data_IF_769290109814
#
_entry.id   IF_769290109814
#
_cell.length_a   1.000
_cell.length_b   1.000
_cell.length_c   1.000
_cell.angle_alpha   90.00
_cell.angle_beta   90.00
_cell.angle_gamma   90.00
#
_symmetry.space_group_name_H-M   'P 1'
#
loop_
_entity.id
_entity.type
_entity.pdbx_description
1 polymer ?
#
# COMPACT_ATOMS: atom_id res chain seq x y z
N UNK A 1 -36.44 28.87 100.03
CA UNK A 1 -35.58 28.26 98.63
C UNK A 1 -36.08 27.34 98.47
N UNK A 2 -36.26 26.87 96.98
CA UNK A 2 -37.05 25.72 96.25
C UNK A 2 -35.77 24.99 96.19
N UNK A 3 -35.20 23.67 95.89
CA UNK A 3 -34.26 22.95 95.73
C UNK A 3 -33.87 22.86 94.21
N UNK A 4 -33.10 23.11 94.06
CA UNK A 4 -31.89 22.80 92.29
C UNK A 4 -32.54 21.89 91.64
N UNK A 5 -32.76 21.87 90.03
CA UNK A 5 -33.20 20.55 89.58
C UNK A 5 -32.32 19.99 89.22
N UNK A 6 -32.47 18.69 89.27
CA UNK A 6 -31.49 17.21 88.77
C UNK A 6 -31.27 16.68 87.66
N UNK A 7 -30.41 17.45 86.91
CA UNK A 7 -29.71 17.40 85.50
C UNK A 7 -29.36 15.57 84.74
N UNK A 8 -30.61 15.50 84.21
CA UNK A 8 -30.41 13.58 84.56
C UNK A 8 -29.16 13.56 83.13
N UNK A 9 -28.24 12.63 83.01
CA UNK A 9 -27.38 12.28 81.64
C UNK A 9 -28.35 11.62 80.55
N UNK A 10 -27.83 12.19 79.37
CA UNK A 10 -28.30 11.30 78.24
C UNK A 10 -28.08 9.76 77.88
N UNK A 11 -28.91 9.27 77.76
CA UNK A 11 -28.98 7.99 77.16
C UNK A 11 -27.93 7.70 76.02
N UNK A 12 -27.04 6.50 76.23
CA UNK A 12 -26.74 6.18 74.80
C UNK A 12 -27.29 5.95 73.53
N UNK A 13 -27.26 6.80 72.16
CA UNK A 13 -27.45 6.42 70.99
C UNK A 13 -26.89 4.93 70.99
N UNK A 14 -27.98 3.66 70.53
CA UNK A 14 -27.71 2.40 69.81
C UNK A 14 -26.96 3.25 68.88
N UNK A 15 -26.11 2.23 68.13
CA UNK A 15 -24.96 1.73 67.07
C UNK A 15 -26.23 2.31 65.85
N UNK A 16 -26.15 2.81 64.98
CA UNK A 16 -26.72 3.72 63.71
C UNK A 16 -26.31 2.39 62.64
N UNK A 17 -26.96 2.70 61.92
CA UNK A 17 -27.48 1.50 60.71
C UNK A 17 -25.89 1.74 59.87
N UNK A 18 -25.08 0.20 59.41
CA UNK A 18 -24.15 0.13 59.03
C UNK A 18 -24.36 1.01 57.83
N UNK A 19 -23.46 1.96 57.35
CA UNK A 19 -23.35 2.43 55.85
C UNK A 19 -23.12 1.32 55.11
N UNK A 20 -23.80 1.59 53.76
CA UNK A 20 -23.85 0.80 52.74
C UNK A 20 -22.69 0.83 52.22
N UNK A 21 -21.74 -0.14 51.57
CA UNK A 21 -20.75 -0.30 51.08
C UNK A 21 -21.04 -0.21 49.67
N UNK A 22 -20.99 1.56 49.01
CA UNK A 22 -21.26 1.50 47.46
C UNK A 22 -20.73 0.54 46.62
N UNK A 23 -21.20 0.63 45.84
CA UNK A 23 -20.88 -0.42 44.64
C UNK A 23 -19.50 -0.86 44.64
N UNK A 24 -18.93 -1.87 44.56
CA UNK A 24 -17.33 -1.85 43.82
C UNK A 24 -17.18 -1.73 42.68
N UNK A 25 -16.12 -0.68 42.89
CA UNK A 25 -15.89 -0.41 41.40
C UNK A 25 -15.45 -1.65 40.54
N UNK A 26 -16.09 -2.62 39.92
CA UNK A 26 -15.14 -3.58 39.75
C UNK A 26 -14.01 -2.87 38.05
N UNK A 27 -12.97 -3.24 38.49
CA UNK A 27 -12.16 -2.47 37.73
C UNK A 27 -11.67 -3.14 36.51
N UNK A 28 -12.43 -2.21 35.23
CA UNK A 28 -12.36 -2.38 34.16
C UNK A 28 -11.28 -3.56 33.75
N UNK A 29 -11.61 -4.71 32.78
CA UNK A 29 -10.56 -5.34 32.62
C UNK A 29 -9.77 -4.32 31.70
N UNK A 30 -8.54 -4.61 32.10
CA UNK A 30 -7.34 -3.97 30.62
C UNK A 30 -8.00 -4.00 29.29
N UNK A 31 -7.77 -3.16 28.51
CA UNK A 31 -7.98 -3.36 27.37
C UNK A 31 -7.49 -4.33 26.59
N UNK A 32 -7.75 -4.95 25.27
CA UNK A 32 -7.46 -6.12 24.44
C UNK A 32 -5.59 -5.41 24.28
N UNK A 33 -4.88 -5.75 24.05
CA UNK A 33 -3.71 -5.71 23.61
C UNK A 33 -3.62 -5.75 21.96
N UNK A 34 -3.36 -4.98 21.24
CA UNK A 34 -2.84 -4.79 19.96
C UNK A 34 -2.10 -5.36 19.28
N UNK A 35 -2.07 -5.95 17.91
CA UNK A 35 -0.65 -6.96 17.49
C UNK A 35 0.44 -6.13 17.36
N UNK A 36 0.75 -4.63 17.35
CA UNK A 36 1.67 -3.98 17.73
C UNK A 36 2.96 -4.01 18.74
N UNK A 37 1.77 -4.14 20.06
CA UNK A 37 1.89 -4.55 21.77
C UNK A 37 2.24 -5.57 21.88
N UNK A 38 1.95 -6.90 20.89
CA UNK A 38 1.73 -8.33 21.50
C UNK A 38 3.55 -8.31 20.66
N UNK A 39 3.63 -7.45 19.47
CA UNK A 39 4.97 -7.87 18.94
C UNK A 39 5.80 -7.38 19.88
N UNK A 40 5.95 -6.37 20.26
CA UNK A 40 6.67 -5.42 21.52
C UNK A 40 7.39 -6.40 22.50
N UNK A 41 6.06 -6.99 22.96
CA UNK A 41 6.17 -7.64 24.28
C UNK A 41 7.25 -9.25 23.81
N UNK A 42 6.58 -9.43 22.99
CA UNK A 42 7.35 -10.83 22.70
C UNK A 42 8.79 -10.86 22.12
N UNK A 43 9.49 -9.09 21.62
CA UNK A 43 10.97 -9.55 21.09
C UNK A 43 11.35 -9.55 22.94
N UNK A 44 10.81 -8.61 23.72
CA UNK A 44 11.54 -8.25 25.22
C UNK A 44 11.27 -9.53 25.66
N UNK A 45 10.42 -10.71 26.05
CA UNK A 45 10.34 -11.62 26.40
C UNK A 45 11.10 -12.93 25.70
N UNK A 46 11.85 -12.50 24.66
CA UNK A 46 12.67 -13.76 23.63
C UNK A 46 13.90 -13.21 24.13
N UNK A 47 14.32 -12.24 24.37
CA UNK A 47 15.59 -11.59 24.62
C UNK A 47 15.45 -12.19 26.32
N UNK A 48 14.25 -11.93 26.71
CA UNK A 48 14.64 -12.66 28.87
C UNK A 48 14.49 -13.96 29.00
N UNK A 49 14.48 -15.16 27.65
CA UNK A 49 14.01 -16.64 27.56
C UNK A 49 12.93 -16.51 28.36
N UNK A 50 12.14 -15.68 28.16
CA UNK A 50 11.03 -15.73 29.44
C UNK A 50 9.33 -16.75 28.90
N UNK A 51 10.14 -17.98 28.50
CA UNK A 51 9.08 -18.66 28.11
C UNK A 51 7.64 -18.75 28.66
N UNK A 52 7.35 -18.97 29.82
CA UNK A 52 6.03 -18.54 30.69
C UNK A 52 5.55 -17.25 29.97
N UNK A 53 6.22 -15.86 30.30
CA UNK A 53 5.68 -14.70 29.79
C UNK A 53 5.41 -15.02 28.07
N UNK A 54 5.81 -15.86 27.30
CA UNK A 54 5.32 -15.99 25.89
C UNK A 54 4.12 -16.85 25.72
N UNK A 55 4.28 -17.97 26.55
CA UNK A 55 2.83 -18.65 26.63
C UNK A 55 1.75 -18.17 26.79
N UNK A 56 2.11 -17.26 28.13
CA UNK A 56 1.14 -16.63 28.27
C UNK A 56 0.30 -15.49 27.76
N UNK A 57 1.49 -14.96 26.34
CA UNK A 57 0.82 -14.14 25.00
C UNK A 57 -0.20 -15.32 24.24
N UNK A 58 -0.14 -16.52 24.31
CA UNK A 58 -0.63 -17.82 23.12
C UNK A 58 -2.25 -17.29 24.10
N UNK A 59 -3.37 -18.13 22.70
CA UNK A 59 -4.46 -18.09 22.76
C UNK A 59 -4.23 -20.05 22.98
N UNK A 60 -5.44 -20.67 22.69
CA UNK A 60 -5.76 -21.88 23.21
C UNK A 60 -4.50 -22.92 21.83
N UNK A 61 -5.11 -22.67 20.85
CA UNK A 61 -4.26 -23.21 19.58
C UNK A 61 -2.47 -22.88 19.44
N UNK A 62 -2.43 -21.71 19.58
CA UNK A 62 -1.00 -21.80 19.77
C UNK A 62 -0.42 -22.40 21.25
N UNK A 63 -0.89 -22.45 22.20
CA UNK A 63 -0.38 -23.22 23.45
C UNK A 63 -0.73 -24.75 22.85
N UNK A 64 -1.04 -25.22 22.27
CA UNK A 64 -1.12 -26.85 21.42
C UNK A 64 0.01 -26.78 20.70
N UNK A 65 0.65 -25.93 19.82
CA UNK A 65 1.41 -26.08 18.70
C UNK A 65 2.86 -25.60 19.75
N UNK A 66 2.99 -24.87 20.80
CA UNK A 66 4.03 -24.30 21.28
C UNK A 66 3.96 -24.45 22.87
N UNK A 67 3.59 -25.70 23.45
CA UNK A 67 3.38 -25.54 24.94
C UNK A 67 4.49 -25.49 25.46
N UNK A 68 4.70 -25.02 26.91
CA UNK A 68 5.83 -24.19 27.84
C UNK A 68 7.14 -25.02 27.46
N UNK A 69 7.51 -26.35 27.24
CA UNK A 69 8.11 -27.11 27.58
C UNK A 69 9.09 -27.08 25.98
N UNK A 70 8.46 -26.83 24.95
CA UNK A 70 9.25 -26.34 24.00
C UNK A 70 9.37 -25.04 23.90
N UNK A 71 8.63 -24.13 24.17
CA UNK A 71 9.04 -22.33 24.23
C UNK A 71 10.22 -21.82 24.58
N UNK A 72 10.78 -22.27 25.53
CA UNK A 72 12.07 -22.16 26.37
C UNK A 72 13.22 -22.90 25.31
N UNK A 73 13.42 -24.00 24.96
CA UNK A 73 14.34 -24.43 23.84
C UNK A 73 14.00 -23.67 22.22
N UNK A 74 12.62 -23.14 21.68
CA UNK A 74 12.57 -22.48 20.91
C UNK A 74 13.21 -20.97 20.70
N UNK A 75 12.37 -20.08 22.04
CA UNK A 75 13.44 -18.84 21.86
C UNK A 75 14.83 -18.67 22.08
N UNK A 76 15.74 -19.73 22.51
CA UNK A 76 16.61 -19.78 22.72
C UNK A 76 17.29 -19.79 21.12
N UNK A 77 16.48 -20.72 20.45
CA UNK A 77 17.26 -21.50 19.06
C UNK A 77 17.21 -19.88 18.20
N UNK A 78 16.16 -18.92 18.25
CA UNK A 78 16.04 -17.59 17.79
C UNK A 78 17.12 -16.95 18.09
N UNK A 79 17.38 -16.66 19.68
CA UNK A 79 18.54 -15.60 20.00
C UNK A 79 19.77 -16.12 19.91
N UNK A 80 19.91 -17.54 19.68
CA UNK A 80 21.38 -17.86 18.99
C UNK A 80 21.53 -17.44 18.32
N UNK A 81 20.67 -17.43 16.75
CA UNK A 81 20.78 -17.85 15.91
C UNK A 81 21.02 -16.91 15.16
N UNK A 82 20.71 -15.58 15.96
CA UNK A 82 20.65 -13.71 15.41
C UNK A 82 21.59 -13.03 16.41
N UNK A 83 21.63 -13.63 17.52
CA UNK A 83 21.50 -12.55 18.56
C UNK A 83 20.86 -11.80 19.15
N UNK A 84 20.91 -10.94 20.11
CA UNK A 84 20.02 -10.60 20.77
C UNK A 84 18.35 -9.63 19.97
N UNK A 85 17.36 -9.90 19.93
CA UNK A 85 16.57 -8.83 19.11
C UNK A 85 16.78 -7.61 19.68
N UNK A 86 16.45 -6.20 18.44
CA UNK A 86 16.57 -5.02 19.01
C UNK A 86 15.33 -3.86 19.08
N UNK A 87 14.69 -4.40 18.14
CA UNK A 87 13.09 -3.75 17.86
C UNK A 87 12.47 -4.60 16.73
N UNK A 88 11.68 -4.36 16.83
CA UNK A 88 9.99 -4.56 15.90
C UNK A 88 9.35 -3.63 15.07
N UNK A 89 9.68 -3.84 13.79
CA UNK A 89 9.20 -2.44 12.73
C UNK A 89 8.11 -3.43 12.09
N UNK A 90 6.94 -2.81 12.08
CA UNK A 90 5.75 -3.56 11.69
C UNK A 90 6.18 -2.94 10.01
N UNK A 91 5.99 -4.09 9.03
CA UNK A 91 5.95 -3.57 7.32
C UNK A 91 4.92 -3.08 6.83
N UNK A 92 5.20 -2.02 6.05
CA UNK A 92 3.68 -1.11 5.40
C UNK A 92 2.89 -2.12 4.68
N UNK A 93 1.57 -1.99 5.22
CA UNK A 93 0.49 -2.96 4.12
C UNK A 93 0.11 -4.28 4.16
N UNK A 94 1.12 -4.71 4.93
CA UNK A 94 0.60 -6.06 5.45
C UNK A 94 -0.28 -6.49 6.61
N UNK A 95 -1.06 -6.85 6.62
CA UNK A 95 -2.14 -7.13 7.62
C UNK A 95 -3.21 -6.07 8.13
N UNK A 96 -4.23 -6.32 9.50
CA UNK A 96 -4.88 -5.36 9.66
C UNK A 96 -4.77 -4.94 11.18
N UNK A 97 -6.02 -4.46 11.97
CA UNK A 97 -6.14 -4.91 13.02
C UNK A 97 -5.14 -5.84 14.06
N UNK A 98 -5.56 -7.05 13.37
CA UNK A 98 -5.21 -8.43 14.23
C UNK A 98 -4.44 -9.25 13.72
N UNK A 99 -3.50 -8.38 12.83
CA UNK A 99 -2.39 -9.47 11.99
C UNK A 99 -1.39 -8.34 11.60
N UNK A 100 0.02 -8.56 11.33
CA UNK A 100 0.53 -8.49 10.93
C UNK A 100 2.15 -8.93 10.43
N UNK A 101 2.72 -8.67 10.07
CA UNK A 101 4.27 -8.66 9.28
C UNK A 101 5.10 -7.92 9.96
N UNK A 102 5.98 -8.13 10.61
CA UNK A 102 7.16 -6.95 11.63
C UNK A 102 8.39 -7.82 11.28
N UNK A 103 9.23 -6.85 10.65
CA UNK A 103 11.08 -7.31 10.65
C UNK A 103 11.30 -6.93 12.04
N UNK A 104 11.66 -8.37 12.34
CA UNK A 104 12.38 -7.96 14.40
C UNK A 104 14.34 -7.88 13.42
N UNK A 105 15.05 -6.71 13.90
CA UNK A 105 16.63 -6.53 13.71
C UNK A 105 16.84 -6.97 15.10
N UNK A 106 17.78 -7.78 15.01
CA UNK A 106 18.33 -8.87 15.73
C UNK A 106 20.44 -7.82 15.61
N UNK A 107 20.99 -8.43 16.65
CA UNK A 107 22.49 -8.23 16.35
C UNK A 107 23.43 -8.63 15.17
N UNK A 108 22.51 -10.06 14.35
CA UNK A 108 23.50 -10.53 13.56
C UNK A 108 22.03 -11.05 12.44
N UNK A 109 21.67 -9.75 11.77
CA UNK A 109 20.81 -9.51 10.86
C UNK A 109 19.04 -9.54 11.37
N UNK A 110 18.11 -9.82 11.13
CA UNK A 110 16.74 -9.90 11.05
C UNK A 110 15.88 -10.98 10.76
N UNK A 111 14.76 -11.18 12.03
CA UNK A 111 13.61 -12.00 11.47
C UNK A 111 12.44 -11.27 10.92
N UNK A 112 11.96 -12.29 10.23
CA UNK A 112 10.36 -11.81 9.81
C UNK A 112 9.46 -12.41 10.03
N UNK A 113 8.83 -11.73 10.82
CA UNK A 113 7.59 -12.18 12.01
C UNK A 113 6.40 -12.22 11.57
N UNK A 114 5.81 -12.94 11.03
CA UNK A 114 4.06 -13.09 10.94
C UNK A 114 3.04 -13.30 12.18
N UNK A 115 2.25 -12.30 12.83
CA UNK A 115 1.86 -12.31 13.86
C UNK A 115 0.06 -12.30 13.89
N UNK A 116 -0.74 -12.94 14.63
CA UNK A 116 -2.04 -12.90 14.35
C UNK A 116 -2.58 -12.73 15.81
N UNK A 117 -3.70 -12.06 16.57
CA UNK A 117 -4.25 -12.21 17.67
C UNK A 117 -5.94 -12.57 17.78
N UNK A 118 -6.23 -12.54 18.63
CA UNK A 118 -7.75 -12.98 18.80
C UNK A 118 -8.19 -11.22 19.56
N UNK A 119 -9.63 -11.33 19.67
CA UNK A 119 -10.17 -10.02 20.19
C UNK A 119 -9.51 -9.50 21.36
N UNK A 120 -9.02 -10.86 22.47
CA UNK A 120 -8.31 -10.31 23.44
C UNK A 120 -6.83 -10.03 23.19
N UNK A 121 -6.71 -10.14 22.47
CA UNK A 121 -5.11 -9.77 22.24
C UNK A 121 -4.15 -11.12 22.28
N UNK A 122 -4.71 -12.43 22.47
CA UNK A 122 -4.11 -13.36 22.39
C UNK A 122 -3.65 -14.26 21.18
N UNK A 123 -1.73 -14.57 21.16
CA UNK A 123 -1.62 -15.09 19.70
C UNK A 123 -2.09 -15.82 19.04
N UNK A 124 -2.83 -16.34 18.41
CA UNK A 124 -3.28 -17.31 17.38
C UNK A 124 -2.19 -17.83 16.38
N UNK A 125 -1.80 -16.86 15.79
CA UNK A 125 -0.61 -17.31 14.92
C UNK A 125 0.67 -16.76 14.65
N UNK A 126 1.98 -17.41 14.53
CA UNK A 126 2.70 -17.14 15.17
C UNK A 126 4.28 -17.91 14.13
N UNK A 127 5.20 -16.50 13.27
CA UNK A 127 5.94 -17.43 12.17
C UNK A 127 7.19 -16.50 12.44
N UNK A 128 8.02 -16.83 12.79
CA UNK A 128 10.13 -16.70 12.58
C UNK A 128 10.05 -17.12 10.94
N UNK A 129 11.15 -16.53 10.26
CA UNK A 129 11.43 -16.94 8.66
C UNK A 129 12.38 -15.77 8.94
N UNK A 130 13.70 -16.03 7.86
CA UNK A 130 14.13 -15.36 7.66
C UNK A 130 13.69 -14.08 6.73
N UNK A 131 14.02 -12.91 6.61
CA UNK A 131 13.57 -11.92 5.76
C UNK A 131 13.50 -12.18 4.57
N UNK A 132 13.09 -12.08 3.16
CA UNK A 132 13.76 -12.57 1.89
C UNK A 132 14.57 -11.51 1.88
N UNK A 133 15.67 -11.64 0.69
CA UNK A 133 16.82 -10.62 0.33
C UNK A 133 15.91 -9.61 -0.24
N UNK A 134 17.28 -8.26 -0.01
CA UNK A 134 16.53 -7.12 -0.07
C UNK A 134 16.05 -6.93 -1.85
N UNK A 135 15.07 -6.38 -1.42
CA UNK A 135 14.92 -6.01 -2.92
C UNK A 135 16.13 -5.18 -4.47
N UNK A 136 16.02 -5.55 -5.02
CA UNK A 136 16.92 -5.07 -6.16
C UNK A 136 17.14 -3.16 -6.37
N UNK A 137 17.80 -2.60 -6.08
CA UNK A 137 17.83 -1.44 -6.37
C UNK A 137 17.22 -0.92 -7.53
N UNK A 138 16.29 -0.01 -7.81
CA UNK A 138 15.39 0.36 -8.93
C UNK A 138 16.25 0.90 -9.67
N UNK A 139 16.27 0.04 -10.83
CA UNK A 139 16.84 0.83 -12.33
C UNK A 139 16.24 1.80 -13.04
N UNK A 140 17.23 2.86 -13.63
CA UNK A 140 16.40 3.62 -14.45
C UNK A 140 16.24 3.19 -16.16
N UNK A 141 15.52 3.38 -16.77
CA UNK A 141 15.01 2.74 -18.55
C UNK A 141 16.19 3.90 -18.95
N UNK A 142 16.91 3.12 -19.64
CA UNK A 142 18.02 3.55 -20.98
C UNK A 142 17.18 3.80 -22.42
N UNK A 143 16.05 3.15 -22.68
CA UNK A 143 15.64 3.64 -23.38
C UNK A 143 14.62 5.09 -23.83
N UNK A 144 14.73 5.95 -24.44
CA UNK A 144 13.96 7.06 -24.82
C UNK A 144 12.47 6.76 -24.82
N UNK A 145 12.05 7.38 -23.85
CA UNK A 145 10.56 6.78 -24.07
C UNK A 145 9.24 8.11 -24.47
N UNK A 146 8.36 8.30 -25.05
CA UNK A 146 7.40 9.29 -25.15
C UNK A 146 6.80 8.64 -23.99
N UNK A 147 5.47 9.76 -23.94
CA UNK A 147 4.38 9.52 -23.32
C UNK A 147 3.59 8.58 -23.53
N UNK A 148 2.58 7.80 -23.02
CA UNK A 148 2.24 7.24 -22.83
C UNK A 148 0.26 7.29 -23.43
N UNK A 149 0.49 8.81 -23.26
CA UNK A 149 -1.01 9.37 -23.49
C UNK A 149 -0.75 10.38 -24.57
N UNK A 150 -1.69 11.12 -25.33
CA UNK A 150 -1.57 12.59 -25.81
C UNK A 150 -1.81 13.75 -25.17
N UNK A 151 -1.76 14.82 -25.18
CA UNK A 151 -2.34 15.86 -24.75
C UNK A 151 -1.77 16.17 -23.13
N UNK A 152 -2.80 17.16 -22.24
CA UNK A 152 -1.98 17.12 -21.20
C UNK A 152 -2.19 16.45 -20.17
N UNK A 153 -2.03 15.79 -19.41
CA UNK A 153 -2.42 14.62 -17.94
C UNK A 153 -1.43 15.04 -16.40
N UNK A 154 -2.33 15.14 -15.53
CA UNK A 154 -1.60 15.14 -14.38
C UNK A 154 -1.39 13.87 -14.04
N UNK A 155 -0.62 13.76 -12.63
CA UNK A 155 0.25 12.63 -12.10
C UNK A 155 -0.44 12.65 -10.59
N UNK A 156 -1.59 11.96 -10.99
CA UNK A 156 -2.27 11.82 -9.60
C UNK A 156 -1.59 11.16 -8.32
N UNK A 157 -0.49 9.49 -9.16
CA UNK A 157 0.47 9.02 -8.06
C UNK A 157 1.24 8.92 -8.87
N UNK A 158 2.77 9.14 -8.70
CA UNK A 158 3.62 8.83 -8.82
C UNK A 158 4.98 9.81 -8.27
N UNK A 159 6.31 9.07 -8.30
CA UNK A 159 7.46 9.37 -7.38
C UNK A 159 7.92 8.08 -7.00
N UNK A 160 8.50 8.37 -6.19
CA UNK A 160 9.83 7.23 -5.17
C UNK A 160 9.23 6.76 -3.86
N UNK A 161 8.83 7.90 -3.20
CA UNK A 161 8.24 7.25 -1.18
C UNK A 161 6.71 7.32 -1.95
N UNK A 162 6.14 6.53 -0.72
CA UNK A 162 4.91 6.28 -0.43
C UNK A 162 3.70 7.52 0.05
N UNK A 163 3.98 8.77 0.38
CA UNK A 163 3.40 9.68 0.37
C UNK A 163 3.17 10.50 -1.21
N UNK A 164 3.73 10.20 -1.97
CA UNK A 164 3.45 10.67 -3.72
C UNK A 164 3.40 9.59 -4.55
N UNK A 165 3.34 8.11 -4.20
CA UNK A 165 2.90 7.22 -4.79
C UNK A 165 2.74 6.28 -3.60
N UNK A 166 1.19 5.32 -3.80
CA UNK A 166 1.03 4.61 -3.31
C UNK A 166 1.67 3.21 -3.88
N UNK A 167 2.05 3.25 -5.15
CA UNK A 167 2.43 2.01 -5.82
C UNK A 167 3.65 1.35 -4.81
N UNK A 168 4.62 1.74 -4.59
CA UNK A 168 5.90 1.68 -4.18
C UNK A 168 6.11 0.83 -3.33
N UNK A 169 4.73 0.22 -2.51
CA UNK A 169 4.92 -1.12 -1.62
C UNK A 169 4.98 -2.77 -2.57
N UNK A 170 4.19 -2.33 -3.94
CA UNK A 170 4.43 -3.21 -5.06
C UNK A 170 5.83 -3.24 -5.50
N UNK A 171 6.62 -4.35 -6.05
CA UNK A 171 7.49 -4.81 -6.59
C UNK A 171 7.57 -4.25 -7.96
N UNK A 172 6.97 -4.15 -8.65
CA UNK A 172 6.54 -4.45 -10.01
C UNK A 172 5.82 -2.98 -10.40
N UNK A 173 5.34 -2.12 -9.22
CA UNK A 173 4.72 -1.07 -9.36
C UNK A 173 5.72 0.16 -8.77
N UNK A 174 6.89 -0.35 -8.50
CA UNK A 174 7.74 0.77 -7.17
C UNK A 174 7.56 2.19 -7.95
N UNK A 175 7.55 2.42 -9.08
CA UNK A 175 7.88 3.51 -10.31
C UNK A 175 6.75 3.91 -10.97
N UNK A 176 5.54 3.15 -11.10
CA UNK A 176 4.40 3.42 -11.52
C UNK A 176 3.88 4.65 -11.56
N UNK A 177 2.45 5.10 -12.49
CA UNK A 177 2.32 6.11 -11.94
C UNK A 177 0.39 6.00 -12.37
N UNK A 178 -0.33 6.73 -11.73
CA UNK A 178 -1.97 6.64 -11.76
C UNK A 178 -2.00 7.88 -13.09
N UNK A 179 -2.51 8.36 -13.58
CA UNK A 179 -2.48 9.61 -14.32
C UNK A 179 -3.43 9.86 -14.93
N UNK A 180 -4.49 10.92 -14.85
CA UNK A 180 -5.93 11.65 -15.09
C UNK A 180 -5.58 12.62 -16.00
N UNK A 181 -7.01 12.98 -16.59
CA UNK A 181 -7.41 14.55 -17.12
C UNK A 181 -7.87 15.05 -16.13
N UNK A 182 -7.46 16.26 -16.23
CA UNK A 182 -8.32 17.32 -15.43
C UNK A 182 -8.28 18.69 -15.55
N UNK A 183 -9.56 19.22 -15.36
CA UNK A 183 -9.93 20.76 -15.57
C UNK A 183 -9.04 21.55 -15.40
N UNK A 184 -9.50 23.57 -15.57
CA UNK A 184 -8.72 24.10 -14.59
C UNK A 184 -8.76 24.17 -13.36
N UNK A 185 -10.24 23.45 -12.79
CA UNK A 185 -10.32 23.03 -11.61
C UNK A 185 -9.31 22.52 -10.68
N UNK A 186 -8.85 21.16 -11.54
CA UNK A 186 -8.25 20.53 -11.40
C UNK A 186 -9.46 19.39 -10.68
N UNK A 187 -10.47 19.55 -11.29
CA UNK A 187 -11.80 18.18 -11.09
C UNK A 187 -11.20 17.08 -12.18
N UNK A 188 -11.79 15.89 -12.13
CA UNK A 188 -11.17 14.27 -12.83
C UNK A 188 -12.41 14.48 -13.81
N UNK A 189 -13.11 14.86 -13.47
CA UNK A 189 -14.80 15.00 -14.22
C UNK A 189 -15.97 15.82 -14.23
N UNK A 190 -16.30 16.02 -15.44
CA UNK A 190 -17.66 17.05 -15.46
C UNK A 190 -18.76 16.37 -14.58
N UNK A 191 -20.11 17.61 -13.97
CA UNK A 191 -21.06 17.16 -13.45
C UNK A 191 -20.71 16.18 -11.78
N UNK A 192 -21.68 15.24 -11.94
CA UNK A 192 -21.96 14.60 -10.39
C UNK A 192 -20.65 13.55 -11.02
N UNK A 193 -20.14 13.46 -11.34
CA UNK A 193 -19.29 11.87 -11.92
C UNK A 193 -19.65 10.54 -12.01
N UNK A 194 -21.18 10.14 -11.62
CA UNK A 194 -21.48 9.14 -11.62
C UNK A 194 -21.40 7.78 -12.64
N UNK A 195 -20.78 8.82 -13.73
CA UNK A 195 -20.65 8.16 -15.15
C UNK A 195 -19.39 8.28 -15.53
N UNK A 196 -19.06 6.81 -16.29
CA UNK A 196 -17.79 6.66 -16.62
C UNK A 196 -16.90 7.92 -17.79
N UNK A 197 -18.31 8.28 -18.28
CA UNK A 197 -18.11 9.21 -19.54
C UNK A 197 -18.14 10.64 -19.20
N UNK A 198 -18.41 10.57 -17.67
CA UNK A 198 -18.48 12.34 -17.57
C UNK A 198 -16.64 12.36 -16.89
N UNK A 199 -15.96 11.47 -16.80
CA UNK A 199 -13.94 11.66 -16.67
C UNK A 199 -13.47 11.96 -17.80
N UNK A 200 -12.46 13.07 -18.05
CA UNK A 200 -11.99 13.69 -19.16
C UNK A 200 -10.84 12.92 -19.32
N UNK A 201 -10.56 11.30 -18.47
CA UNK A 201 -9.39 10.56 -18.97
C UNK A 201 -10.22 9.44 -19.68
N UNK A 202 -11.46 9.15 -19.57
CA UNK A 202 -12.30 7.92 -20.11
C UNK A 202 -12.52 8.52 -21.62
N UNK A 203 -11.86 6.98 -22.30
CA UNK A 203 -11.95 7.22 -23.58
C UNK A 203 -10.82 8.04 -24.33
N UNK A 204 -9.93 8.52 -23.64
CA UNK A 204 -8.27 8.83 -24.45
C UNK A 204 -7.31 8.00 -25.18
N UNK A 205 -6.74 8.17 -25.75
CA UNK A 205 -6.12 7.41 -26.69
C UNK A 205 -5.06 6.56 -25.80
N UNK A 206 -4.41 5.78 -25.40
CA UNK A 206 -3.35 5.40 -24.55
C UNK A 206 -2.30 4.83 -26.25
N UNK A 207 -1.24 5.30 -25.80
CA UNK A 207 -0.22 4.96 -26.83
C UNK A 207 1.14 3.96 -26.61
N UNK A 208 1.55 4.09 -27.15
CA UNK A 208 2.92 2.60 -26.96
C UNK A 208 4.68 4.19 -26.44
N UNK A 209 4.77 3.96 -25.83
CA UNK A 209 6.35 4.86 -24.91
C UNK A 209 6.82 4.65 -26.10
N UNK A 210 7.55 3.57 -26.62
CA UNK A 210 8.30 2.64 -27.45
C UNK A 210 8.64 1.75 -28.59
N UNK A 211 9.16 1.44 -29.71
CA UNK A 211 8.48 0.54 -30.16
C UNK A 211 8.95 -0.62 -29.56
N UNK A 212 8.54 -2.17 -30.14
CA UNK A 212 8.17 -3.28 -28.96
C UNK A 212 7.36 -4.63 -30.04
N UNK A 213 7.13 -5.23 -28.78
CA UNK A 213 6.21 -6.49 -29.47
C UNK A 213 5.53 -6.37 -28.17
N UNK A 214 4.15 -6.59 -28.63
CA UNK A 214 2.64 -6.84 -27.42
C UNK A 214 3.01 -8.03 -27.04
N UNK A 215 3.44 -8.75 -25.75
CA UNK A 215 3.24 -9.85 -25.33
C UNK A 215 1.95 -10.36 -24.83
N UNK A 216 1.19 -9.53 -24.07
CA UNK A 216 -0.07 -9.68 -23.14
C UNK A 216 -0.43 -8.40 -23.70
N UNK A 217 -2.53 -8.92 -24.21
CA UNK A 217 -3.51 -8.78 -24.27
C UNK A 217 -4.65 -8.62 -23.79
N UNK A 218 -5.16 -8.19 -22.35
CA UNK A 218 -6.11 -8.77 -21.72
C UNK A 218 -7.39 -8.19 -22.33
N UNK A 219 -9.05 -8.11 -22.61
CA UNK A 219 -9.79 -7.99 -22.83
C UNK A 219 -10.95 -8.72 -22.15
N UNK A 220 -12.15 -7.54 -22.34
CA UNK A 220 -13.42 -8.31 -21.49
C UNK A 220 -13.16 -8.26 -20.24
N UNK A 221 -12.82 -7.47 -19.37
CA UNK A 221 -13.25 -6.94 -18.31
C UNK A 221 -13.81 -5.63 -18.30
N UNK A 222 -15.14 -5.98 -17.33
CA UNK A 222 -16.12 -4.62 -17.80
C UNK A 222 -15.54 -3.74 -16.97
N UNK A 223 -16.04 -2.11 -17.44
CA UNK A 223 -15.54 -1.12 -16.56
C UNK A 223 -16.31 -0.93 -15.14
N UNK A 224 -15.70 -0.29 -14.08
CA UNK A 224 -16.51 -0.39 -13.19
C UNK A 224 -17.59 0.49 -13.13
N UNK A 225 -18.81 0.72 -12.07
CA UNK A 225 -19.34 1.94 -11.97
C UNK A 225 -18.06 2.81 -11.14
N UNK A 226 -18.14 4.24 -11.40
CA UNK A 226 -17.26 5.17 -10.88
C UNK A 226 -17.53 5.25 -9.34
N UNK A 227 -16.61 5.15 -8.11
CA UNK A 227 -16.25 4.64 -6.86
C UNK A 227 -16.47 2.90 -6.66
N UNK A 228 -17.05 1.85 -7.67
CA UNK A 228 -16.13 0.71 -7.27
C UNK A 228 -14.99 0.58 -7.84
N UNK A 229 -14.74 -1.28 -7.50
CA UNK A 229 -13.80 -1.56 -7.79
C UNK A 229 -13.79 -2.89 -7.78
N UNK A 230 -12.83 -3.83 -8.84
CA UNK A 230 -13.00 -5.00 -8.92
C UNK A 230 -11.30 -5.55 -8.99
N UNK A 231 -10.92 -5.77 -7.40
CA UNK A 231 -9.45 -6.17 -6.59
C UNK A 231 -8.87 -7.34 -7.40
N UNK A 232 -9.88 -8.51 -7.38
CA UNK A 232 -9.93 -10.04 -8.66
C UNK A 232 -9.56 -9.86 -9.50
N UNK A 233 -9.37 -8.63 -10.24
CA UNK A 233 -8.72 -8.84 -11.34
C UNK A 233 -7.97 -7.19 -11.74
N UNK A 234 -7.09 -7.28 -10.50
CA UNK A 234 -6.78 -5.86 -10.66
C UNK A 234 -5.88 -4.83 -11.17
N UNK A 235 -5.21 -5.64 -12.72
CA UNK A 235 -4.80 -4.63 -14.16
C UNK A 235 -6.32 -4.28 -14.67
N UNK A 236 -7.49 -4.85 -14.78
CA UNK A 236 -8.39 -4.62 -15.62
C UNK A 236 -7.93 -5.16 -16.70
N UNK A 237 -8.62 -4.43 -18.08
CA UNK A 237 -7.91 -4.48 -19.33
C UNK A 237 -6.76 -3.79 -19.70
N UNK A 238 -5.61 -4.87 -19.65
CA UNK A 238 -4.07 -4.27 -20.00
C UNK A 238 -3.70 -4.84 -21.47
N UNK A 239 -2.52 -3.90 -21.57
CA UNK A 239 -1.37 -4.41 -22.12
C UNK A 239 -0.25 -4.35 -21.96
N UNK A 240 0.51 -5.31 -22.34
CA UNK A 240 2.43 -5.45 -22.01
C UNK A 240 2.90 -5.54 -23.21
N UNK A 241 3.65 -4.87 -23.06
CA UNK A 241 4.37 -4.20 -24.49
C UNK A 241 5.89 -4.87 -24.41
N UNK A 242 6.66 -5.66 -24.89
CA UNK A 242 8.39 -5.94 -24.64
C UNK A 242 8.59 -4.97 -25.33
N UNK A 243 9.70 -4.11 -25.23
CA UNK A 243 10.67 -3.35 -25.73
C UNK A 243 12.61 -4.25 -25.93
N UNK A 244 13.32 -3.38 -26.48
CA UNK A 244 14.68 -4.14 -26.51
C UNK A 244 15.30 -3.90 -24.71
N UNK A 245 16.59 -4.56 -24.68
CA UNK A 245 16.55 -4.43 -23.12
C UNK A 245 15.86 -5.27 -21.80
N UNK A 246 15.09 -6.34 -22.30
CA UNK A 246 14.21 -6.75 -22.08
C UNK A 246 13.25 -5.60 -20.85
N UNK A 247 13.22 -4.78 -21.41
CA UNK A 247 12.21 -3.54 -20.89
C UNK A 247 10.73 -4.08 -21.23
N UNK A 248 9.67 -3.69 -20.35
CA UNK A 248 8.45 -4.16 -20.37
C UNK A 248 7.08 -2.49 -19.82
N UNK A 249 6.49 -2.30 -20.98
CA UNK A 249 5.35 -1.42 -20.42
C UNK A 249 4.31 -2.03 -20.45
N UNK A 250 3.57 -1.55 -19.21
CA UNK A 250 1.82 -1.88 -18.90
C UNK A 250 1.43 -1.32 -18.66
N UNK A 251 0.43 -1.42 -19.49
CA UNK A 251 -0.92 -0.39 -19.45
C UNK A 251 -2.27 -0.74 -19.15
N UNK A 252 -2.61 -0.44 -18.15
CA UNK A 252 -3.49 -1.03 -17.04
C UNK A 252 -5.05 -0.17 -17.45
N UNK A 253 -6.29 -0.89 -16.37
CA UNK A 253 -7.67 -0.25 -16.96
C UNK A 253 -7.83 -0.02 -18.05
N UNK A 254 -8.08 -0.52 -19.40
CA UNK A 254 -8.82 0.10 -20.44
C UNK A 254 -9.52 -0.08 -20.73
N UNK A 255 -10.46 0.39 -21.37
CA UNK A 255 -11.96 -0.05 -21.92
C UNK A 255 -12.16 -0.88 -22.45
N UNK A 256 -13.18 -1.97 -21.89
CA UNK A 256 -13.38 -3.26 -22.65
C UNK A 256 -13.85 -2.91 -24.15
N UNK A 257 -13.11 -3.73 -25.07
CA UNK A 257 -13.47 -4.32 -26.31
C UNK A 257 -13.44 -3.58 -27.14
N UNK A 258 -11.74 -2.40 -26.74
CA UNK A 258 -11.23 -1.28 -27.33
C UNK A 258 -10.10 -0.98 -27.49
N UNK A 259 -9.46 -2.56 -27.16
CA UNK A 259 -7.68 -2.82 -27.48
C UNK A 259 -7.45 -2.31 -29.46
N UNK A 260 -6.59 -1.91 -29.60
CA UNK A 260 -6.58 -1.92 -30.98
C UNK A 260 -5.57 -2.35 -31.57
N UNK A 261 -4.59 -3.69 -30.40
CA UNK A 261 -3.85 -4.55 -30.74
C UNK A 261 -4.11 -5.52 -30.53
N UNK A 262 -3.28 -6.25 -31.30
CA UNK A 262 -2.91 -8.17 -30.28
C UNK A 262 -2.27 -8.41 -29.85
N UNK A 263 -2.33 -9.57 -29.16
CA UNK A 263 -0.34 -10.36 -29.02
C UNK A 263 0.03 -10.48 -30.35
N UNK A 264 1.47 -10.59 -29.97
CA UNK A 264 2.30 -10.53 -31.38
C UNK A 264 2.76 -9.61 -32.25
N UNK A 265 1.81 -8.11 -31.65
CA UNK A 265 1.88 -6.86 -32.54
C UNK A 265 2.88 -6.48 -32.75
N UNK A 266 3.53 -5.95 -33.45
CA UNK A 266 4.96 -4.78 -33.17
C UNK A 266 4.25 -3.79 -33.74
N UNK A 267 4.40 -2.66 -32.45
CA UNK A 267 4.07 -1.61 -32.35
C UNK A 267 5.48 -0.37 -32.21
N UNK A 268 4.85 0.91 -32.98
CA UNK A 268 6.11 1.73 -33.14
C UNK A 268 5.62 2.96 -31.88
N UNK A 269 6.76 3.76 -30.99
CA UNK A 269 6.10 4.63 -30.25
C UNK A 269 5.06 5.84 -30.82
N UNK A 270 4.44 6.18 -30.12
CA UNK A 270 2.81 6.29 -30.84
C UNK A 270 1.80 5.64 -30.75
N UNK A 271 2.10 4.39 -31.26
CA UNK A 271 0.82 3.91 -31.79
C UNK A 271 -0.13 3.54 -30.76
N UNK A 272 -1.39 3.76 -31.17
CA UNK A 272 -2.38 3.35 -30.19
C UNK A 272 -2.87 2.32 -30.00
N UNK A 273 -2.86 1.92 -28.12
CA UNK A 273 -2.61 0.46 -27.92
C UNK A 273 -4.60 0.20 -27.80
N UNK A 274 -5.03 1.36 -27.35
CA UNK A 274 -6.38 1.17 -26.55
C UNK A 274 -6.95 2.46 -26.13
N UNK A 275 -8.19 2.41 -25.15
CA UNK A 275 -8.44 3.07 -24.25
C UNK A 275 -8.57 3.49 -23.27
N UNK A 276 -7.98 4.64 -22.67
CA UNK A 276 -8.13 4.71 -21.50
C UNK A 276 -9.79 4.55 -20.82
N UNK A 277 -9.93 3.54 -19.60
CA UNK A 277 -11.32 2.95 -19.16
C UNK A 277 -11.07 3.26 -18.05
N UNK A 278 -12.05 1.91 -17.09
CA UNK A 278 -12.41 2.16 -15.35
C UNK A 278 -12.18 0.92 -15.26
N UNK A 279 -11.53 0.08 -15.83
CA UNK A 279 -12.07 -1.78 -15.44
C UNK A 279 -10.99 -2.39 -14.49
N UNK A 280 -11.16 -3.21 -14.00
CA UNK A 280 -10.26 -3.58 -12.87
C UNK A 280 -9.99 -3.17 -11.46
N UNK A 281 -8.92 -2.63 -10.64
CA UNK A 281 -8.81 -1.96 -9.09
C UNK A 281 -8.71 -0.72 -9.48
N UNK A 282 -9.84 0.06 -9.89
CA UNK A 282 -9.59 1.06 -10.35
C UNK A 282 -11.60 1.95 -10.31
N UNK A 283 -11.28 3.01 -8.99
CA UNK A 283 -12.28 3.97 -8.52
C UNK A 283 -12.74 5.13 -9.72
N UNK A 284 -12.01 5.14 -10.71
CA UNK A 284 -12.50 6.52 -11.47
C UNK A 284 -11.57 6.14 -12.81
N UNK A 285 -11.90 6.71 -13.70
CA UNK A 285 -11.42 6.69 -15.33
C UNK A 285 -10.12 7.09 -15.30
N UNK A 286 -8.89 6.25 -15.36
CA UNK A 286 -7.64 6.96 -14.97
C UNK A 286 -6.33 5.64 -16.10
N UNK A 287 -5.36 6.55 -16.38
CA UNK A 287 -4.24 5.35 -16.61
C UNK A 287 -3.33 5.42 -15.99
N UNK A 288 -3.23 3.46 -15.56
CA UNK A 288 -2.03 2.79 -14.74
C UNK A 288 -0.89 2.58 -15.60
N UNK A 289 -0.09 3.48 -15.57
CA UNK A 289 1.58 2.79 -16.41
C UNK A 289 2.37 3.03 -15.93
N UNK A 290 3.16 1.49 -15.58
CA UNK A 290 4.53 1.33 -15.30
C UNK A 290 5.47 0.49 -16.27
N UNK A 291 6.86 1.25 -16.25
CA UNK A 291 7.53 0.03 -16.22
C UNK A 291 8.03 -1.23 -15.61
N UNK A 292 8.64 -2.19 -16.22
CA UNK A 292 8.84 -3.41 -15.33
C UNK A 292 10.64 -4.07 -16.17
N UNK A 293 10.71 -4.97 -15.44
CA UNK A 293 11.43 -5.58 -16.02
C UNK A 293 11.66 -7.33 -16.28
N UNK A 294 10.55 -7.67 -16.11
CA UNK A 294 10.38 -8.54 -16.84
C UNK A 294 8.83 -9.17 -17.35
N UNK A 295 8.18 -10.16 -17.78
CA UNK A 295 7.00 -10.32 -18.60
C UNK A 295 5.69 -10.10 -17.57
N UNK A 296 5.46 -10.63 -16.28
CA UNK A 296 4.73 -10.75 -15.49
C UNK A 296 4.51 -9.73 -14.72
N UNK A 297 3.38 -8.88 -14.62
CA UNK A 297 3.43 -8.05 -13.86
C UNK A 297 3.58 -7.72 -12.34
N UNK A 298 2.88 -9.17 -11.47
CA UNK A 298 3.69 -9.29 -10.18
C UNK A 298 4.22 -9.68 -10.24
N UNK A 299 5.56 -10.58 -10.79
CA UNK A 299 6.88 -11.15 -10.35
C UNK A 299 7.73 -10.63 -10.91
N UNK A 300 7.61 -9.60 -11.74
CA UNK A 300 8.81 -8.45 -12.23
C UNK A 300 9.16 -7.33 -10.94
N UNK A 301 9.89 -6.59 -11.47
CA UNK A 301 10.68 -5.43 -10.53
C UNK A 301 10.16 -4.04 -11.62
N UNK A 302 9.95 -3.18 -10.85
CA UNK A 302 9.55 -1.70 -11.15
C UNK A 302 10.69 -1.46 -11.47
N UNK A 303 10.79 -0.51 -13.07
CA UNK A 303 11.89 0.34 -14.01
C UNK A 303 11.33 1.65 -13.75
N UNK A 304 12.15 2.61 -13.16
CA UNK A 304 11.89 3.77 -13.09
C UNK A 304 11.50 4.67 -14.71
N UNK A 305 10.77 5.22 -15.59
CA UNK A 305 10.87 5.74 -16.63
C UNK A 305 11.47 6.97 -17.01
N UNK A 306 12.25 6.89 -17.76
CA UNK A 306 12.49 8.20 -18.29
C UNK A 306 11.76 8.72 -19.82
N UNK A 307 11.51 9.68 -19.53
CA UNK A 307 10.10 10.32 -20.84
C UNK A 307 11.52 11.20 -21.30
N UNK A 308 11.27 11.97 -22.76
CA UNK A 308 11.86 12.45 -23.35
C UNK A 308 11.74 13.74 -23.71
N UNK A 309 11.95 14.65 -23.86
CA UNK A 309 11.18 16.00 -24.49
C UNK A 309 10.04 16.23 -24.16
N UNK A 310 9.67 16.51 -22.38
CA UNK A 310 8.12 16.57 -22.04
C UNK A 310 8.45 18.12 -21.44
N UNK A 311 7.24 18.57 -21.87
CA UNK A 311 6.32 20.18 -21.06
C UNK A 311 5.99 19.58 -19.94
N UNK A 312 5.99 19.96 -18.84
CA UNK A 312 5.95 19.61 -17.91
C UNK A 312 5.83 21.43 -17.23
N UNK A 313 4.28 21.14 -16.37
CA UNK A 313 3.97 22.56 -15.26
C UNK A 313 4.12 21.51 -13.62
N UNK A 314 4.47 22.15 -13.30
CA UNK A 314 4.89 22.34 -11.55
C UNK A 314 4.69 23.45 -10.92
N UNK A 315 3.68 23.04 -9.69
CA UNK A 315 3.63 24.67 -9.00
C UNK A 315 3.17 25.98 -9.37
N UNK A 316 2.46 25.72 -11.21
CA UNK A 316 2.19 26.98 -11.93
C UNK A 316 3.10 27.68 -12.69
N UNK A 317 4.56 26.41 -12.78
CA UNK A 317 5.58 26.49 -13.68
C UNK A 317 5.78 25.61 -14.54
N UNK A 318 5.74 26.33 -15.86
CA UNK A 318 5.59 25.14 -16.93
C UNK A 318 7.11 25.43 -17.46
N UNK A 319 7.96 23.90 -17.76
CA UNK A 319 8.95 24.17 -18.09
C UNK A 319 9.05 23.03 -19.14
N UNK A 320 9.89 23.05 -20.32
CA UNK A 320 10.55 21.57 -20.64
C UNK A 320 11.49 21.40 -20.47
N UNK A 321 11.45 20.09 -20.28
CA UNK A 321 12.43 18.65 -19.55
C UNK A 321 12.97 17.93 -20.82
N UNK A 322 14.47 17.97 -20.86
CA UNK A 322 15.01 17.10 -21.79
C UNK A 322 14.32 15.36 -20.92
N UNK A 323 14.51 15.65 -19.86
CA UNK A 323 14.61 14.12 -19.36
C UNK A 323 13.63 14.17 -18.56
N UNK A 324 12.72 13.25 -17.70
CA UNK A 324 11.14 13.70 -17.30
C UNK A 324 11.33 12.42 -16.55
N UNK A 325 10.72 12.21 -14.99
CA UNK A 325 10.46 10.97 -14.33
C UNK A 325 9.02 11.54 -13.82
N UNK A 326 8.33 10.49 -13.30
CA UNK A 326 7.03 10.46 -12.94
C UNK A 326 7.39 11.67 -11.25
N UNK A 327 6.31 12.51 -11.12
CA UNK A 327 6.03 13.28 -9.94
C UNK A 327 4.93 13.39 -9.63
N UNK A 328 4.09 13.28 -8.61
CA UNK A 328 2.79 13.33 -8.07
C UNK A 328 2.14 15.36 -8.50
N UNK A 329 1.41 15.58 -8.62
CA UNK A 329 0.87 17.02 -8.61
C UNK A 329 1.16 17.58 -9.94
N UNK A 330 2.36 16.96 -11.33
CA UNK A 330 2.75 17.19 -12.08
C UNK A 330 1.81 17.38 -13.18
N UNK A 331 1.44 18.33 -13.88
CA UNK A 331 0.93 18.46 -15.56
C UNK A 331 1.59 18.30 -16.38
N UNK A 332 1.51 16.98 -17.25
CA UNK A 332 2.61 16.69 -18.10
C UNK A 332 2.13 16.68 -19.53
N UNK A 333 2.64 16.64 -20.60
CA UNK A 333 2.16 16.49 -21.74
C UNK A 333 3.78 16.26 -23.00
N UNK A 334 3.04 16.76 -24.43
CA UNK A 334 3.97 16.37 -25.37
C UNK A 334 4.94 18.02 -25.28
N UNK A 335 5.79 18.03 -25.46
CA UNK A 335 6.54 19.67 -25.82
C UNK A 335 6.30 20.07 -27.00
N UNK A 336 5.66 21.34 -27.06
CA UNK A 336 5.33 21.72 -28.91
C UNK A 336 6.42 21.23 -29.63
N UNK A 337 6.28 20.61 -30.60
CA UNK A 337 7.37 20.27 -32.32
C UNK A 337 7.33 21.99 -32.38
N UNK A 338 9.19 22.15 -32.30
CA UNK A 338 9.41 22.96 -33.08
C UNK A 338 8.85 23.69 -34.45
N UNK A 339 8.23 24.86 -34.32
CA UNK A 339 7.69 25.14 -35.91
C UNK A 339 8.45 24.36 -36.93
N UNK A 340 7.80 23.42 -38.15
CA UNK A 340 8.93 23.13 -39.11
C UNK A 340 8.96 25.05 -39.63
N UNK A 341 10.19 25.42 -39.84
CA UNK A 341 10.15 26.86 -40.73
C UNK A 341 10.14 26.08 -41.92
N UNK A 342 9.12 26.92 -42.62
CA UNK A 342 8.49 27.25 -43.82
C UNK A 342 9.99 27.02 -44.62
N UNK A 343 9.66 26.42 -46.01
CA UNK A 343 10.80 26.47 -46.86
C UNK A 343 10.97 27.96 -47.11
N UNK A 344 12.17 28.41 -48.10
CA UNK A 344 12.27 29.71 -48.28
C UNK A 344 11.65 29.97 -49.48
#
# INVERSE_FOLDING_TARGET
MPPAPTISAPTPLGPGPALDAGPKVEALAPAPRTVDEVAAELLRLANANDAAGVVALFGGPMREVLPLEKAGPWLRSIVEAKGPLKNAVREPGRGGERSGVFRFDAERGAWRVELSVDGAGKVLGLKFTAPPPPDPEVKKSTLPLGLPFRGQWLVFWGGASLEVNQHVTHKSQRRAADLVVVDEAGKTHRGDGKKNADYYAYGQEVVAVADGTVITAVDGVADNEPGAMNAYMAPGNMIIVRHDDALYSVYAHLVPGKLRVKVGAKVKRGTVLGLCGNSGNSSEAHLHFQLQDGPLFEKSYGVEPVFQGVAVTRDGVAEKRAEYTWLKGDRVGEAPSPAKKAPP
#
